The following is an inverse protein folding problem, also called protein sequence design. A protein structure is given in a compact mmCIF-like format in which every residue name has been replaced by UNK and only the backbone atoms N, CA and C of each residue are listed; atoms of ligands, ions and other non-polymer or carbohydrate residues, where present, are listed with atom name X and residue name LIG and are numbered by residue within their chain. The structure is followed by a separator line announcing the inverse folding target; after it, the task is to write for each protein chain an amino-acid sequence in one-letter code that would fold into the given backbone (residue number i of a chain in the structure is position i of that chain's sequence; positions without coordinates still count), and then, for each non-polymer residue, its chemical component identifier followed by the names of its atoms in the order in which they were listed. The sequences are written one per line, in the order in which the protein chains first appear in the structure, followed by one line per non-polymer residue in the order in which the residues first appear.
data_IF_975795222735
#
_entry.id   IF_975795222735
#
_cell.length_a   1.000
_cell.length_b   1.000
_cell.length_c   1.000
_cell.angle_alpha   90.00
_cell.angle_beta   90.00
_cell.angle_gamma   90.00
#
_symmetry.space_group_name_H-M   'P 1'
#
loop_
_entity.id
_entity.type
_entity.pdbx_description
1 polymer ?
#
# COMPACT_ATOMS: atom_id res chain seq x y z
N UNK A 1 -2.77 8.96 9.57
CA UNK A 1 -3.02 8.40 8.56
C UNK A 1 -3.77 8.87 7.26
N UNK A 2 -5.18 9.36 7.88
CA UNK A 2 -5.94 9.77 6.64
C UNK A 2 -5.34 10.16 5.53
N UNK A 3 -5.04 11.20 5.41
CA UNK A 3 -4.21 11.96 4.50
C UNK A 3 -3.63 11.42 3.21
N UNK A 4 -3.01 10.38 3.48
CA UNK A 4 -2.28 9.61 2.90
C UNK A 4 -2.93 8.48 2.22
N UNK A 5 -3.93 7.99 3.21
CA UNK A 5 -5.20 6.88 2.62
C UNK A 5 -5.60 7.91 1.67
N UNK A 6 -6.39 9.02 1.74
CA UNK A 6 -7.08 9.60 0.75
C UNK A 6 -6.50 9.79 -0.40
N UNK A 7 -5.33 9.98 -0.40
CA UNK A 7 -4.15 10.89 -1.28
C UNK A 7 -3.85 9.80 -2.20
N UNK A 8 -3.48 8.59 -2.07
CA UNK A 8 -2.90 6.99 -2.92
C UNK A 8 -5.21 7.00 -2.94
N UNK A 9 -5.63 7.34 -2.35
CA UNK A 9 -7.34 6.68 -2.82
C UNK A 9 -7.74 7.92 -4.51
N UNK A 10 -7.60 8.83 -4.24
CA UNK A 10 -8.01 9.70 -5.57
C UNK A 10 -6.77 9.33 -6.63
N UNK A 11 -5.78 8.94 -6.49
CA UNK A 11 -4.53 8.42 -7.45
C UNK A 11 -4.76 7.59 -7.56
N UNK A 12 -5.89 6.25 -7.21
CA UNK A 12 -6.10 4.98 -7.74
C UNK A 12 -7.44 5.14 -8.62
N UNK A 13 -8.44 6.02 -7.83
CA UNK A 13 -9.33 6.53 -8.70
C UNK A 13 -9.23 6.97 -10.46
N UNK A 14 -8.24 7.88 -10.35
CA UNK A 14 -7.53 9.01 -11.50
C UNK A 14 -7.21 7.47 -12.16
N UNK A 15 -6.40 6.64 -12.26
CA UNK A 15 -5.81 5.66 -12.42
C UNK A 15 -6.99 4.66 -13.39
N UNK A 16 -7.99 4.24 -12.57
CA UNK A 16 -8.89 3.93 -13.07
C UNK A 16 -10.02 4.72 -13.91
N UNK A 17 -10.04 5.82 -13.63
CA UNK A 17 -10.83 7.17 -15.11
C UNK A 17 -9.72 6.50 -16.73
N UNK A 18 -8.79 6.69 -16.06
CA UNK A 18 -7.97 6.57 -17.71
C UNK A 18 -8.49 5.06 -17.93
N UNK A 19 -8.03 4.43 -17.67
CA UNK A 19 -7.97 3.42 -18.12
C UNK A 19 -9.45 2.89 -18.84
N UNK A 20 -10.58 3.36 -17.79
CA UNK A 20 -11.83 3.32 -18.16
C UNK A 20 -12.19 4.26 -19.91
N UNK A 21 -10.72 5.81 -20.27
CA UNK A 21 -11.10 6.21 -21.06
C UNK A 21 -10.60 5.74 -22.12
N UNK A 22 -9.97 4.56 -22.22
CA UNK A 22 -8.79 3.51 -23.12
C UNK A 22 -7.52 4.10 -23.31
N UNK A 23 -7.20 4.92 -22.05
CA UNK A 23 -5.61 4.45 -22.32
C UNK A 23 -4.65 3.31 -22.29
N UNK A 24 -3.70 3.26 -22.90
CA UNK A 24 -3.34 2.25 -23.51
C UNK A 24 -2.34 1.93 -22.05
N UNK A 25 -2.39 0.42 -21.94
CA UNK A 25 -1.82 -0.24 -20.49
C UNK A 25 0.12 0.04 -20.77
N UNK A 26 0.40 0.85 -22.11
CA UNK A 26 1.87 0.77 -21.84
C UNK A 26 2.02 2.41 -21.10
N UNK A 27 1.17 2.98 -21.53
CA UNK A 27 1.12 4.71 -21.00
C UNK A 27 1.61 4.29 -19.52
N UNK A 28 0.21 3.85 -19.09
CA UNK A 28 -0.18 3.77 -17.66
C UNK A 28 0.93 2.81 -16.63
N UNK A 29 1.35 1.99 -17.50
CA UNK A 29 2.23 0.54 -16.89
C UNK A 29 2.97 1.21 -15.86
N UNK A 30 4.10 2.23 -15.99
CA UNK A 30 4.72 3.37 -14.65
C UNK A 30 4.35 3.67 -13.89
N UNK A 31 2.96 4.28 -13.98
CA UNK A 31 2.17 5.33 -12.86
C UNK A 31 1.86 4.16 -12.05
N UNK A 32 1.01 3.00 -12.80
CA UNK A 32 0.33 1.81 -12.23
C UNK A 32 1.62 1.07 -11.26
N UNK A 33 2.52 0.75 -11.56
CA UNK A 33 4.09 0.39 -10.57
C UNK A 33 3.75 1.40 -9.66
N UNK A 34 3.90 2.28 -10.10
CA UNK A 34 4.42 3.67 -8.83
C UNK A 34 3.56 3.61 -7.54
N UNK A 35 1.98 3.72 -8.03
CA UNK A 35 0.99 3.89 -7.08
C UNK A 35 0.92 2.38 -6.76
N UNK A 36 1.25 1.62 -6.91
CA UNK A 36 1.39 -0.01 -6.27
C UNK A 36 2.15 0.26 -5.41
N UNK A 37 3.27 0.69 -5.32
CA UNK A 37 4.89 1.02 -4.47
C UNK A 37 4.07 1.95 -3.82
N UNK A 38 3.60 3.11 -3.78
CA UNK A 38 3.01 4.35 -3.00
C UNK A 38 2.03 3.65 -2.13
N UNK A 39 0.77 3.03 -2.60
CA UNK A 39 0.03 1.75 -1.50
C UNK A 39 0.32 0.99 -0.42
N UNK A 40 1.57 -0.05 -0.57
CA UNK A 40 2.01 -1.04 -0.19
C UNK A 40 2.73 -0.17 0.63
N UNK A 41 3.85 1.07 0.84
CA UNK A 41 4.26 1.97 1.89
C UNK A 41 3.61 2.39 2.65
N UNK A 42 2.35 3.19 1.96
CA UNK A 42 1.31 3.68 3.18
C UNK A 42 0.70 2.51 3.88
N UNK A 43 0.60 1.45 3.62
CA UNK A 43 0.08 0.01 4.09
C UNK A 43 1.16 -0.35 5.48
N UNK A 44 2.11 -0.14 5.24
CA UNK A 44 3.45 -0.65 5.96
C UNK A 44 3.55 0.66 6.86
N UNK A 45 3.66 1.89 6.76
CA UNK A 45 3.39 3.18 7.42
C UNK A 45 1.84 2.81 8.40
N UNK A 46 0.86 2.91 7.82
CA UNK A 46 -0.47 2.60 8.91
C UNK A 46 -0.42 1.37 10.25
N UNK A 47 0.37 -0.19 9.20
CA UNK A 47 0.12 -1.07 10.28
C UNK A 47 1.30 -0.60 11.03
N UNK A 48 2.12 -0.12 10.92
CA UNK A 48 3.37 0.21 11.88
C UNK A 48 2.89 1.23 13.28
N UNK A 49 2.11 2.57 12.85
CA UNK A 49 1.50 3.02 14.08
C UNK A 49 0.44 2.93 14.35
N UNK A 50 -0.29 2.02 13.81
CA UNK A 50 -1.28 0.84 14.47
C UNK A 50 -0.86 -0.10 15.99
N UNK A 51 0.69 -0.57 15.54
CA UNK A 51 0.85 -1.35 16.51
C UNK A 51 1.37 -0.09 17.45
N UNK A 52 2.44 0.60 17.12
CA UNK A 52 2.39 1.69 18.39
C UNK A 52 1.55 1.74 19.52
N UNK A 53 0.20 2.21 18.78
CA UNK A 53 -0.94 2.81 19.70
C UNK A 53 -1.50 1.64 20.11
N UNK A 54 -1.24 0.11 19.75
CA UNK A 54 -1.98 -0.94 20.45
C UNK A 54 -0.85 -1.53 21.06
N UNK A 55 0.28 -0.86 21.41
CA UNK A 55 1.35 -1.53 22.12
C UNK A 55 1.39 -3.28 21.97
N UNK A 56 1.73 -4.00 23.40
CA UNK A 56 1.82 -5.30 23.22
C UNK A 56 0.47 -5.92 22.33
N UNK A 57 -0.97 -5.33 22.69
CA UNK A 57 -1.93 -6.71 22.07
C UNK A 57 -1.43 -6.39 20.47
N UNK A 58 -1.01 -5.59 19.62
CA UNK A 58 -0.68 -5.62 18.49
C UNK A 58 -0.27 -7.10 18.06
N UNK A 59 0.62 -7.36 18.81
CA UNK A 59 1.39 -8.91 18.65
C UNK A 59 0.45 -10.43 18.62
N UNK A 60 -0.46 -9.74 19.51
CA UNK A 60 -1.14 -11.38 19.67
C UNK A 60 -2.36 -11.33 18.78
N UNK A 61 -2.51 -12.48 18.25
CA UNK A 61 -2.93 -12.77 17.02
C UNK A 61 -5.12 -12.93 18.06
N UNK A 62 -5.07 -12.29 18.67
CA UNK A 62 -6.53 -12.88 19.41
C UNK A 62 -7.05 -11.57 20.32
N UNK A 63 -8.21 -11.26 20.50
CA UNK A 63 -8.92 -9.75 20.96
C UNK A 63 -8.75 -8.41 19.86
N UNK A 64 -9.00 -7.58 20.20
CA UNK A 64 -8.77 -6.66 19.77
C UNK A 64 -7.58 -5.89 18.71
N UNK A 65 -6.64 -6.34 19.08
CA UNK A 65 -5.00 -6.59 18.30
C UNK A 65 -5.23 -7.67 17.40
N UNK A 66 -5.97 -8.41 16.74
CA UNK A 66 -5.70 -9.42 15.88
C UNK A 66 -5.57 -8.88 14.41
N UNK A 67 -6.62 -7.47 14.37
CA UNK A 67 -6.69 -7.36 13.13
C UNK A 67 -5.51 -6.61 12.68
N UNK A 68 -4.69 -5.74 13.55
CA UNK A 68 -3.26 -5.03 13.23
C UNK A 68 -2.32 -6.24 13.32
N UNK A 69 -1.85 -7.19 14.19
CA UNK A 69 -0.98 -8.24 13.34
C UNK A 69 -1.34 -8.33 12.34
N UNK A 70 -2.33 -8.87 12.02
CA UNK A 70 -2.89 -9.28 10.78
C UNK A 70 -2.69 -8.52 9.38
N UNK A 71 -2.54 -6.81 9.59
CA UNK A 71 -2.56 -6.17 8.62
C UNK A 71 -0.95 -5.95 8.56
N UNK A 72 0.00 -6.46 9.75
CA UNK A 72 1.38 -6.00 10.10
C UNK A 72 1.64 -7.12 9.33
N UNK A 73 1.41 -8.52 8.93
CA UNK A 73 1.88 -9.78 8.02
C UNK A 73 1.59 -9.36 6.68
N UNK A 74 0.42 -9.16 6.24
CA UNK A 74 0.02 -8.90 5.12
C UNK A 74 0.80 -7.68 4.35
N UNK A 75 1.12 -6.94 5.31
CA UNK A 75 1.77 -5.83 4.24
C UNK A 75 3.19 -5.86 3.60
N UNK A 76 4.03 -7.47 4.43
CA UNK A 76 5.89 -7.96 3.92
C UNK A 76 5.19 -8.64 2.88
N UNK A 77 3.86 -9.43 2.57
CA UNK A 77 3.63 -9.70 1.42
C UNK A 77 3.45 -8.96 0.37
N UNK A 78 2.49 -8.21 0.46
CA UNK A 78 2.14 -6.90 -0.44
C UNK A 78 3.25 -6.47 -0.97
N UNK A 79 4.53 -6.10 -0.22
CA UNK A 79 5.42 -5.10 -0.71
C UNK A 79 6.37 -6.17 -1.55
N UNK A 80 6.30 -7.91 -0.99
CA UNK A 80 7.73 -8.62 -1.60
C UNK A 80 6.90 -8.88 -2.75
N UNK A 81 5.76 -9.24 -2.85
CA UNK A 81 5.16 -9.96 -4.40
C UNK A 81 5.09 -8.80 -5.36
N UNK A 82 5.35 -7.76 -5.06
CA UNK A 82 5.20 -6.35 -6.16
C UNK A 82 6.62 -5.68 -6.84
N UNK A 83 7.58 -6.05 -6.39
CA UNK A 83 8.88 -5.52 -6.98
C UNK A 83 8.92 -4.16 -6.04
N UNK A 84 8.38 -3.94 -5.01
CA UNK A 84 8.80 -3.09 -4.10
C UNK A 84 10.19 -2.54 -3.84
N UNK A 85 10.80 -3.72 -3.76
CA UNK A 85 11.92 -3.93 -3.05
C UNK A 85 13.04 -3.36 -4.60
N UNK A 86 13.64 -1.93 -4.70
CA UNK A 86 15.35 -1.53 -5.45
C UNK A 86 14.69 -1.13 -6.90
N UNK A 87 13.91 -2.56 -7.26
CA UNK A 87 14.26 -2.36 -8.92
C UNK A 87 13.38 -1.25 -9.31
N UNK A 88 12.25 -0.28 -8.87
CA UNK A 88 11.34 0.34 -9.69
C UNK A 88 11.56 2.08 -9.54
N UNK A 89 12.68 2.06 -8.46
CA UNK A 89 13.85 3.50 -8.34
C UNK A 89 14.52 3.94 -9.15
N UNK A 90 15.41 2.90 -10.17
CA UNK A 90 16.17 2.86 -11.12
C UNK A 90 15.51 3.17 -12.04
N UNK A 91 14.05 3.96 -12.27
CA UNK A 91 13.44 4.58 -13.99
C UNK A 91 13.17 5.49 -13.54
N UNK A 92 13.65 6.60 -12.87
CA UNK A 92 13.47 8.08 -12.53
C UNK A 92 14.95 8.32 -13.10
#
# INVERSE_FOLDING_TARGET
MARRIESTHTWLEHMAAQMRAGVGQRQLGGQMALLKVNATKNMEFCAREASQIMGGSSYVREGKGQIVERLYREVRVNAIGGGSGGGLLGLS
#
